data_IF_269221888300
#
_entry.id   IF_269221888300
#
_cell.length_a   1.000
_cell.length_b   1.000
_cell.length_c   1.000
_cell.angle_alpha   90.00
_cell.angle_beta   90.00
_cell.angle_gamma   90.00
#
_symmetry.space_group_name_H-M   'P 1'
#
loop_
_entity.id
_entity.type
_entity.pdbx_description
1 polymer ?
#
# COMPACT_ATOMS: atom_id res chain seq x y z
N UNK A 1 27.88 8.23 -34.90
CA UNK A 1 26.55 8.63 -34.33
C UNK A 1 25.93 7.66 -34.63
N UNK A 2 25.28 6.85 -33.58
CA UNK A 2 23.56 6.20 -32.98
C UNK A 2 23.85 5.46 -31.97
N UNK A 3 22.98 6.72 -30.67
CA UNK A 3 22.44 6.54 -29.48
C UNK A 3 20.86 5.42 -29.89
N UNK A 4 21.33 4.39 -29.78
CA UNK A 4 19.46 3.63 -29.33
C UNK A 4 19.16 4.31 -28.35
N UNK A 5 18.08 5.16 -28.69
CA UNK A 5 16.83 5.68 -27.44
C UNK A 5 16.44 4.47 -26.81
N UNK A 6 16.47 3.97 -25.44
CA UNK A 6 16.18 3.42 -24.57
C UNK A 6 14.66 3.16 -24.77
N UNK A 7 13.99 2.44 -25.61
CA UNK A 7 12.16 2.30 -25.50
C UNK A 7 12.17 2.55 -24.11
N UNK A 8 11.30 3.34 -23.45
CA UNK A 8 10.64 3.92 -22.36
C UNK A 8 10.00 2.51 -21.93
N UNK A 9 10.52 1.47 -21.44
CA UNK A 9 10.12 0.51 -20.20
C UNK A 9 8.82 0.56 -19.64
N UNK A 10 7.82 -0.12 -19.74
CA UNK A 10 6.87 0.65 -18.76
C UNK A 10 6.88 0.06 -17.16
N UNK A 11 7.34 1.06 -16.61
CA UNK A 11 7.35 1.22 -15.29
C UNK A 11 6.69 0.28 -14.57
N UNK A 12 5.62 0.22 -14.74
CA UNK A 12 4.57 -1.01 -14.55
C UNK A 12 4.14 -2.54 -15.25
N UNK A 13 4.46 -3.10 -14.14
CA UNK A 13 3.95 -4.81 -14.54
C UNK A 13 2.62 -4.69 -14.69
N UNK A 14 1.64 -3.92 -13.94
CA UNK A 14 0.19 -4.17 -13.69
C UNK A 14 -0.37 -3.16 -13.44
N UNK A 15 -1.73 -3.16 -14.40
CA UNK A 15 -2.77 -2.29 -14.43
C UNK A 15 -3.31 -2.01 -13.13
N UNK A 16 -3.39 -0.85 -13.12
CA UNK A 16 -4.20 -0.19 -11.43
C UNK A 16 -6.15 -0.17 -11.69
N UNK A 17 -6.63 -0.58 -10.74
CA UNK A 17 -8.13 0.10 -10.68
C UNK A 17 -8.18 0.95 -9.87
N UNK A 18 -9.37 1.75 -10.05
CA UNK A 18 -9.45 2.52 -8.90
C UNK A 18 -10.75 2.16 -8.18
N UNK A 19 -11.11 1.24 -7.01
CA UNK A 19 -12.00 1.28 -6.04
C UNK A 19 -11.81 1.92 -4.45
N UNK A 20 -12.92 1.57 -4.34
CA UNK A 20 -13.92 2.08 -3.30
C UNK A 20 -13.58 0.64 -2.55
N UNK A 21 -13.04 0.86 -1.40
CA UNK A 21 -12.42 0.06 -0.43
C UNK A 21 -11.58 0.69 0.44
N UNK A 22 -11.33 0.17 1.99
CA UNK A 22 -10.25 0.18 3.26
C UNK A 22 -9.55 -1.01 3.38
N UNK A 23 -8.27 -0.52 3.92
CA UNK A 23 -7.95 -1.28 4.35
C UNK A 23 -7.58 -1.02 6.03
N UNK A 24 -7.56 -2.21 6.69
CA UNK A 24 -7.30 -1.82 8.43
C UNK A 24 -6.18 -2.98 8.45
N UNK A 25 -5.33 -2.62 9.33
CA UNK A 25 -4.16 -3.83 9.71
C UNK A 25 -3.47 -3.02 11.01
N UNK A 26 -2.01 -3.74 10.84
CA UNK A 26 -1.39 -2.90 12.06
C UNK A 26 -0.15 -3.43 11.53
N UNK A 27 1.35 -2.76 12.06
CA UNK A 27 2.58 -3.34 11.38
C UNK A 27 2.84 -4.17 12.40
N UNK A 28 3.69 -5.19 11.55
CA UNK A 28 4.65 -6.24 11.93
C UNK A 28 5.86 -5.60 12.73
N UNK A 29 6.14 -6.13 14.12
CA UNK A 29 7.18 -5.97 14.94
C UNK A 29 8.16 -6.28 13.65
N UNK A 30 9.51 -5.77 14.01
CA UNK A 30 10.76 -6.02 13.01
C UNK A 30 11.53 -7.61 14.19
N UNK A 31 11.03 -6.60 15.25
CA UNK A 31 11.58 -8.02 16.26
C UNK A 31 10.70 -8.45 17.16
N UNK A 32 10.72 -9.50 17.45
CA UNK A 32 9.73 -10.45 18.40
C UNK A 32 10.19 -9.88 19.78
N UNK A 33 8.79 -9.38 20.37
CA UNK A 33 8.75 -8.42 21.96
C UNK A 33 9.12 -7.21 21.59
N UNK A 34 9.44 -6.55 21.01
CA UNK A 34 9.42 -5.18 20.79
C UNK A 34 7.96 -4.53 20.25
N UNK A 35 7.51 -3.54 21.30
CA UNK A 35 6.63 -2.82 20.91
C UNK A 35 4.64 -2.94 20.07
N UNK A 36 3.47 -2.68 21.03
CA UNK A 36 2.19 -2.91 20.82
C UNK A 36 2.04 -2.63 19.56
N UNK A 37 1.44 -3.31 18.47
CA UNK A 37 1.44 -3.00 17.24
C UNK A 37 0.15 -1.92 16.91
N UNK A 38 0.15 -0.39 16.83
CA UNK A 38 -0.94 0.19 16.86
C UNK A 38 -1.78 -0.08 15.35
N UNK A 39 -2.79 0.19 15.77
CA UNK A 39 -3.68 -0.01 14.15
C UNK A 39 -3.29 0.71 13.50
N UNK A 40 -2.99 0.55 12.02
CA UNK A 40 -3.17 1.40 10.68
C UNK A 40 -4.28 0.97 9.51
N UNK A 41 -4.99 2.09 9.39
CA UNK A 41 -6.04 1.96 8.76
C UNK A 41 -6.22 3.05 7.61
N UNK A 42 -6.90 2.53 6.12
CA UNK A 42 -6.91 3.98 5.06
C UNK A 42 -7.78 3.55 3.94
N UNK A 43 -8.44 4.28 3.15
CA UNK A 43 -9.18 4.33 2.06
C UNK A 43 -7.89 3.83 1.06
N UNK A 44 -8.43 2.45 0.42
CA UNK A 44 -7.70 1.81 -1.26
C UNK A 44 -8.10 2.98 -2.03
N UNK A 45 -7.40 3.92 -2.56
CA UNK A 45 -7.45 4.21 -4.54
C UNK A 45 -7.55 3.66 -5.37
N UNK A 46 -6.50 2.64 -5.24
CA UNK A 46 -6.23 2.10 -6.67
C UNK A 46 -5.71 0.82 -6.02
N UNK A 47 -6.06 -0.34 -7.06
CA UNK A 47 -5.38 -1.62 -6.69
C UNK A 47 -4.61 -2.43 -8.20
N UNK A 48 -4.09 -3.40 -8.16
CA UNK A 48 -3.53 -3.90 -8.78
C UNK A 48 -3.07 -5.35 -8.61
N UNK A 49 -2.60 -6.36 -9.11
CA UNK A 49 -2.25 -7.86 -8.87
C UNK A 49 -0.69 -7.56 -7.43
N UNK A 50 -0.26 -6.91 -8.19
CA UNK A 50 1.27 -6.14 -7.70
C UNK A 50 0.79 -5.76 -5.84
N UNK A 51 -0.43 -5.14 -6.05
CA UNK A 51 -0.35 -4.46 -4.17
C UNK A 51 -1.65 -3.30 -4.79
N UNK A 52 -1.91 -2.21 -4.15
CA UNK A 52 -2.35 -1.02 -3.96
C UNK A 52 -2.10 0.03 -3.91
N UNK A 53 -2.62 1.75 -3.51
CA UNK A 53 -2.31 2.54 -3.23
C UNK A 53 -3.18 3.01 -2.09
N UNK A 54 -2.79 3.69 -0.78
CA UNK A 54 -3.69 3.60 0.40
C UNK A 54 -3.54 5.33 0.64
N UNK A 55 -4.65 5.88 1.01
CA UNK A 55 -4.73 7.21 1.93
C UNK A 55 -5.45 6.91 3.20
N UNK A 56 -4.03 7.59 4.00
CA UNK A 56 -4.38 7.55 5.74
C UNK A 56 -3.98 8.92 6.00
N UNK A 57 -4.20 8.75 7.35
CA UNK A 57 -4.42 10.25 8.17
C UNK A 57 -2.71 10.18 8.76
N UNK A 58 -2.27 8.72 8.95
CA UNK A 58 -0.85 8.60 9.48
C UNK A 58 0.11 7.67 8.26
N UNK A 59 1.68 8.15 8.78
CA UNK A 59 2.09 7.59 7.90
C UNK A 59 2.59 6.23 8.58
N UNK A 60 2.59 5.13 8.37
CA UNK A 60 3.45 3.59 8.38
C UNK A 60 4.81 3.95 8.38
N UNK A 61 5.70 3.17 8.79
CA UNK A 61 7.08 2.90 8.86
C UNK A 61 7.03 2.58 8.00
N UNK A 62 8.94 3.52 7.31
CA UNK A 62 9.72 3.42 5.97
C UNK A 62 9.76 1.51 5.64
N UNK A 63 9.81 0.94 4.87
CA UNK A 63 9.54 -0.43 4.62
C UNK A 63 8.94 -1.51 4.84
N UNK A 64 7.94 -1.38 6.16
CA UNK A 64 7.64 -2.33 7.15
C UNK A 64 6.49 -3.17 6.54
N UNK A 65 6.18 -4.30 7.25
CA UNK A 65 5.66 -4.70 6.40
C UNK A 65 4.21 -4.71 7.59
N UNK A 66 2.86 -4.28 6.89
CA UNK A 66 1.68 -4.60 7.23
C UNK A 66 0.34 -6.04 7.14
N UNK A 67 0.57 -6.04 8.27
CA UNK A 67 -0.41 -7.47 8.27
C UNK A 67 -1.84 -7.20 8.63
N UNK A 68 -2.90 -6.82 7.83
CA UNK A 68 -4.36 -6.61 7.52
C UNK A 68 -5.48 -7.54 7.29
N UNK A 69 -6.33 -6.24 6.43
CA UNK A 69 -7.70 -6.81 5.92
C UNK A 69 -7.62 -5.74 4.67
N UNK A 70 -8.32 -6.00 3.48
CA UNK A 70 -8.95 -5.47 2.85
C UNK A 70 -10.21 -5.72 2.70
N UNK A 71 -11.32 -4.36 2.85
CA UNK A 71 -12.39 -4.57 2.82
C UNK A 71 -13.35 -3.47 1.95
N UNK A 72 -14.21 -4.37 1.21
CA UNK A 72 -14.64 -3.52 -0.38
C UNK A 72 -16.15 -3.83 -0.18
N UNK A 73 -17.08 -2.47 -0.14
CA UNK A 73 -18.45 -2.77 0.11
C UNK A 73 -20.10 -3.13 -0.46
N UNK A 74 -18.82 -4.05 -1.37
CA UNK A 74 -19.38 -5.12 -2.16
C UNK A 74 -18.99 -6.49 -2.07
N UNK A 75 -18.32 -6.70 -1.23
CA UNK A 75 -17.33 -8.07 -1.33
C UNK A 75 -18.09 -8.74 0.35
N UNK A 76 -18.81 -9.76 0.28
CA UNK A 76 -18.73 -10.15 1.63
C UNK A 76 -17.88 -10.73 2.65
N UNK A 77 -17.36 -10.89 2.07
CA UNK A 77 -15.77 -11.23 3.12
C UNK A 77 -14.65 -10.08 2.82
N UNK A 78 -13.79 -10.26 3.71
CA UNK A 78 -13.07 -9.59 4.23
C UNK A 78 -11.11 -10.37 3.56
N UNK A 79 -10.57 -9.74 2.90
CA UNK A 79 -9.46 -10.38 2.04
C UNK A 79 -8.59 -10.46 3.31
N UNK A 80 -7.93 -11.18 3.79
CA UNK A 80 -6.51 -11.06 4.28
C UNK A 80 -5.29 -10.61 3.61
N UNK A 81 -4.74 -9.85 4.36
CA UNK A 81 -3.51 -9.61 3.38
C UNK A 81 -2.29 -8.71 3.89
N UNK A 82 -1.02 -9.52 3.39
CA UNK A 82 0.22 -8.80 4.07
C UNK A 82 1.06 -7.77 2.93
N UNK A 83 1.51 -6.91 3.17
CA UNK A 83 1.67 -6.10 2.76
C UNK A 83 3.07 -5.23 3.26
N UNK A 84 4.35 -4.91 2.12
CA UNK A 84 5.47 -4.05 2.09
C UNK A 84 4.78 -2.78 1.74
N UNK A 85 5.13 -2.08 3.18
CA UNK A 85 5.23 -0.24 2.82
C UNK A 85 6.23 -0.09 1.73
N UNK A 86 6.52 0.12 0.06
CA UNK A 86 7.16 0.72 -0.91
C UNK A 86 7.17 2.35 -0.94
N UNK A 87 6.39 3.33 -0.89
CA UNK A 87 6.62 4.36 -0.49
C UNK A 87 5.50 4.82 -0.17
N UNK A 88 6.02 6.55 0.62
CA UNK A 88 4.95 7.32 1.02
C UNK A 88 5.43 8.64 0.72
N UNK A 89 4.13 9.38 0.48
CA UNK A 89 4.11 10.58 -0.18
C UNK A 89 3.13 11.68 0.79
N UNK A 90 3.41 12.92 1.32
CA UNK A 90 2.80 13.68 2.18
C UNK A 90 1.85 14.81 1.46
N UNK A 91 0.66 14.49 1.48
CA UNK A 91 -0.54 15.72 0.04
C UNK A 91 -0.02 16.78 0.81
N UNK A 92 -0.32 17.67 -0.23
CA UNK A 92 0.47 19.22 -0.09
C UNK A 92 -0.58 19.87 1.13
N UNK A 93 -1.64 19.49 0.69
CA UNK A 93 -2.58 19.98 2.39
C UNK A 93 -1.83 19.59 3.88
N UNK A 94 -0.71 18.44 4.09
CA UNK A 94 -0.33 18.41 4.91
C UNK A 94 -1.31 16.99 5.85
N UNK A 95 -2.64 16.97 5.47
CA UNK A 95 -3.74 16.27 6.52
C UNK A 95 -3.55 14.59 6.53
N UNK A 96 -2.79 13.80 4.92
CA UNK A 96 -2.92 13.16 4.48
C UNK A 96 -2.03 12.64 3.91
N UNK A 97 -1.37 11.14 4.15
CA UNK A 97 -0.30 10.63 3.04
C UNK A 97 -1.19 9.42 2.23
N UNK A 98 0.02 9.64 0.69
CA UNK A 98 -0.62 8.35 -0.11
C UNK A 98 0.76 7.65 0.27
N UNK A 99 0.16 5.98 0.48
CA UNK A 99 1.30 4.92 0.57
C UNK A 99 0.89 4.25 -0.67
N UNK A 100 1.98 3.61 -0.81
CA UNK A 100 2.18 2.47 -1.62
C UNK A 100 2.41 1.59 -1.33
N UNK A 101 1.99 0.66 -1.55
CA UNK A 101 1.51 -0.87 -0.49
C UNK A 101 1.78 -1.94 -1.99
N UNK A 102 3.16 -3.03 -2.00
CA UNK A 102 3.22 -4.11 -2.76
C UNK A 102 2.59 -5.41 -2.11
N UNK A 103 2.34 -6.72 -2.25
CA UNK A 103 1.54 -7.89 -1.91
C UNK A 103 2.60 -8.64 -1.41
N UNK A 104 3.50 -9.01 -0.17
CA UNK A 104 3.80 -9.79 0.11
C UNK A 104 3.76 -11.24 -0.08
N UNK A 105 3.70 -12.02 -1.32
CA UNK A 105 3.64 -13.12 -2.31
C UNK A 105 4.89 -13.50 -2.66
#
# INVERSE_FOLDING_TARGET
>A
MATLRSASRKRRENPRFLVNGRFRGSQLPLVPGHRKSRTFEGKVKDISDGGFCLIATRAPETSGLLQGRLLFPRMPTQIPTLVQVRWMERAPSGRYYRVGLQYAI
#
